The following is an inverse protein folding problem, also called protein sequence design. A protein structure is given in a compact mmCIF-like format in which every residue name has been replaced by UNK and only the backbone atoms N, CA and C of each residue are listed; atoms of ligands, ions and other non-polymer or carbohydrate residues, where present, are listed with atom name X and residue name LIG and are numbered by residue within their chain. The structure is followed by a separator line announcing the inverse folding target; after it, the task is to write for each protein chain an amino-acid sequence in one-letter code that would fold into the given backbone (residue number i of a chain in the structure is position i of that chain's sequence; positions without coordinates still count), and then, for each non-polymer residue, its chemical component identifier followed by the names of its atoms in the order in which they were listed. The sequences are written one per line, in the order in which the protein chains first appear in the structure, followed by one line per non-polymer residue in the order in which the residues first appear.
data_IF_380576308796
#
_entry.id   IF_380576308796
#
_cell.length_a   1.000
_cell.length_b   1.000
_cell.length_c   1.000
_cell.angle_alpha   90.00
_cell.angle_beta   90.00
_cell.angle_gamma   90.00
#
_symmetry.space_group_name_H-M   'P 1'
#
loop_
_entity.id
_entity.type
_entity.pdbx_description
1 polymer ?
#
# COMPACT_ATOMS: atom_id res chain seq x y z
N UNK A 1 -19.95 -3.71 -3.19
CA UNK A 1 -18.34 -3.87 -2.42
C UNK A 1 -17.60 -4.64 -3.86
N UNK A 2 -16.91 -3.12 -3.82
CA UNK A 2 -15.82 -3.91 -5.21
C UNK A 2 -14.46 -4.29 -4.57
N UNK A 3 -13.82 -5.06 -5.56
CA UNK A 3 -12.32 -5.82 -5.18
C UNK A 3 -11.79 -5.19 -6.58
N UNK A 4 -10.47 -4.19 -6.38
CA UNK A 4 -9.72 -4.27 -6.82
C UNK A 4 -8.11 -5.28 -6.77
N UNK A 5 -8.12 -5.41 -8.14
CA UNK A 5 -6.73 -6.39 -8.30
C UNK A 5 -6.19 -5.53 -9.25
N UNK A 6 -4.19 -6.10 -8.61
CA UNK A 6 -3.18 -5.48 -8.83
C UNK A 6 -2.15 -6.04 -8.76
N UNK A 7 -0.98 -6.43 -9.38
CA UNK A 7 0.51 -7.18 -9.49
C UNK A 7 1.52 -6.06 -9.57
N UNK A 8 2.48 -6.72 -8.96
CA UNK A 8 4.29 -5.84 -9.11
C UNK A 8 4.27 -6.18 -10.65
N UNK A 9 5.45 -5.59 -11.18
CA UNK A 9 6.01 -5.62 -12.48
C UNK A 9 5.65 -6.87 -12.75
N UNK A 10 6.95 -7.71 -12.00
CA UNK A 10 7.27 -9.24 -12.13
C UNK A 10 5.85 -9.92 -11.98
N UNK A 11 4.85 -9.80 -10.96
CA UNK A 11 3.83 -10.68 -10.79
C UNK A 11 3.92 -11.56 -9.81
N UNK A 12 4.95 -11.02 -8.99
CA UNK A 12 5.47 -11.98 -7.73
C UNK A 12 4.44 -11.38 -6.71
N UNK A 13 4.48 -10.50 -6.57
CA UNK A 13 3.56 -9.43 -5.29
C UNK A 13 1.97 -9.57 -6.14
N UNK A 14 0.90 -9.70 -5.55
CA UNK A 14 -0.38 -9.70 -5.69
C UNK A 14 -1.00 -8.75 -5.08
N UNK A 15 -2.31 -8.23 -5.28
CA UNK A 15 -3.14 -7.42 -4.20
C UNK A 15 -4.23 -7.58 -4.25
N UNK A 16 -5.02 -7.63 -3.55
CA UNK A 16 -6.26 -7.04 -3.69
C UNK A 16 -7.34 -6.37 -2.69
N UNK A 17 -7.66 -4.92 -2.97
CA UNK A 17 -8.04 -3.99 -2.56
C UNK A 17 -9.89 -4.01 -1.95
N UNK A 18 -10.72 -3.85 -1.45
CA UNK A 18 -11.91 -4.61 -1.27
C UNK A 18 -12.33 -2.53 -0.43
N UNK A 19 -13.36 -2.63 -1.46
CA UNK A 19 -14.24 -1.11 -1.20
C UNK A 19 -15.30 -0.92 -0.90
N UNK A 20 -15.59 -0.62 -0.30
CA UNK A 20 -17.33 0.12 -0.51
C UNK A 20 -17.46 1.59 -1.12
N UNK A 21 -16.51 2.27 -1.47
CA UNK A 21 -16.38 3.80 -1.77
C UNK A 21 -16.58 3.66 -3.40
N UNK A 22 -17.21 4.30 -4.20
CA UNK A 22 -17.06 4.36 -5.43
C UNK A 22 -16.02 4.59 -6.00
N UNK A 23 -15.53 4.14 -6.88
CA UNK A 23 -14.37 4.18 -7.91
C UNK A 23 -13.80 5.84 -8.15
N UNK A 24 -15.11 6.70 -8.74
CA UNK A 24 -15.29 8.27 -8.75
C UNK A 24 -14.53 8.68 -7.45
N UNK A 25 -15.27 8.44 -6.23
CA UNK A 25 -14.93 8.94 -5.47
C UNK A 25 -13.36 8.67 -4.60
N UNK A 26 -13.30 7.49 -4.95
CA UNK A 26 -11.73 7.00 -3.78
C UNK A 26 -11.18 7.58 -3.67
N UNK A 27 -10.54 8.51 -2.65
CA UNK A 27 -9.42 9.56 -2.70
C UNK A 27 -8.11 8.69 -3.04
N UNK A 28 -7.45 9.09 -4.19
CA UNK A 28 -5.80 8.98 -3.91
C UNK A 28 -5.00 10.33 -3.54
N UNK A 29 -3.59 10.06 -3.07
CA UNK A 29 -2.82 10.87 -2.73
C UNK A 29 -1.27 10.96 -3.01
N UNK A 30 -0.86 11.86 -3.29
CA UNK A 30 0.28 11.75 -3.53
C UNK A 30 1.34 12.27 -2.83
N UNK A 31 1.96 11.40 -1.99
CA UNK A 31 3.00 11.88 -0.70
C UNK A 31 4.01 12.74 -1.38
N UNK A 32 4.43 13.79 -0.86
CA UNK A 32 5.24 14.41 -1.10
C UNK A 32 6.71 14.35 -0.31
N UNK A 33 6.93 12.93 0.37
CA UNK A 33 8.05 12.27 1.08
C UNK A 33 8.90 12.39 -0.27
N UNK A 34 10.57 11.96 0.40
CA UNK A 34 11.61 11.92 -0.93
C UNK A 34 11.05 10.53 -1.21
N UNK A 35 10.91 9.54 -0.75
CA UNK A 35 10.56 8.28 -1.23
C UNK A 35 9.35 8.02 -1.76
N UNK A 36 8.05 8.67 -1.60
CA UNK A 36 7.40 8.34 -2.70
C UNK A 36 7.11 9.42 -4.08
N UNK A 37 8.02 10.11 -3.90
CA UNK A 37 7.92 11.14 -5.50
C UNK A 37 8.87 10.44 -5.96
N UNK A 38 10.13 9.63 -5.83
CA UNK A 38 10.82 8.57 -6.65
C UNK A 38 10.02 7.83 -6.91
N UNK A 39 9.43 7.02 -6.90
CA UNK A 39 8.36 6.02 -6.95
C UNK A 39 6.96 6.21 -7.64
N UNK A 40 6.94 7.64 -7.76
CA UNK A 40 5.53 8.04 -8.58
C UNK A 40 4.28 7.40 -7.82
N UNK A 41 4.33 7.76 -6.69
CA UNK A 41 3.41 6.97 -5.71
C UNK A 41 1.90 8.00 -5.87
N UNK A 42 1.28 6.68 -6.01
CA UNK A 42 -0.05 7.14 -5.71
C UNK A 42 -0.98 6.03 -4.83
N UNK A 43 -1.16 6.40 -3.66
CA UNK A 43 -2.00 5.93 -2.80
C UNK A 43 -3.05 5.87 -2.12
N UNK A 44 -3.83 4.96 -1.96
CA UNK A 44 -5.16 4.53 -1.71
C UNK A 44 -5.70 4.00 -0.24
N UNK A 45 -6.42 4.53 0.44
CA UNK A 45 -6.72 3.81 1.29
C UNK A 45 -7.97 3.82 1.64
N UNK A 46 -8.63 3.09 2.30
CA UNK A 46 -9.76 3.18 2.89
C UNK A 46 -10.19 2.70 4.18
N UNK A 47 -10.06 2.92 5.51
CA UNK A 47 -10.51 2.87 6.89
C UNK A 47 -11.49 1.38 7.21
N UNK A 48 -12.30 1.28 5.53
CA UNK A 48 -13.82 0.29 6.68
C UNK A 48 -13.43 -0.49 5.21
N UNK A 49 -12.50 -0.94 4.28
CA UNK A 49 -12.23 -1.30 3.43
C UNK A 49 -11.58 -2.45 3.88
N UNK A 50 -10.63 -3.56 2.93
CA UNK A 50 -9.76 -4.30 3.17
C UNK A 50 -8.45 -4.36 2.34
N UNK A 51 -7.31 -5.00 2.53
CA UNK A 51 -6.12 -4.80 1.58
C UNK A 51 -5.85 -6.26 1.86
N UNK A 52 -5.82 -7.16 1.01
CA UNK A 52 -4.76 -8.50 1.16
C UNK A 52 -3.39 -8.13 0.07
N UNK A 53 -2.46 -8.65 0.22
CA UNK A 53 -1.23 -8.91 0.11
C UNK A 53 -0.77 -9.97 0.25
N UNK A 54 -0.77 -10.95 -1.53
CA UNK A 54 0.29 -11.86 -1.44
C UNK A 54 1.45 -12.15 -2.01
N UNK A 55 1.92 -12.85 -1.85
CA UNK A 55 3.51 -12.40 -1.63
C UNK A 55 4.49 -14.25 -1.67
N UNK A 56 5.13 -14.79 -2.46
CA UNK A 56 5.96 -15.75 -1.99
C UNK A 56 6.70 -15.71 -0.64
N UNK A 57 7.09 -16.63 -0.08
CA UNK A 57 7.78 -17.12 0.82
C UNK A 57 9.58 -16.10 0.49
N UNK A 58 9.55 -15.26 2.01
CA UNK A 58 11.14 -14.03 1.12
C UNK A 58 10.57 -13.14 -0.28
N UNK A 59 8.77 -12.71 -0.25
CA UNK A 59 9.25 -12.21 -1.69
C UNK A 59 9.29 -10.54 -1.34
N UNK A 60 9.01 -10.24 -0.10
CA UNK A 60 8.70 -8.95 0.31
C UNK A 60 10.25 -8.45 1.31
N UNK A 61 10.59 -6.99 0.92
CA UNK A 61 11.89 -6.44 1.74
C UNK A 61 11.22 -5.25 2.39
N UNK A 62 11.26 -5.21 3.54
CA UNK A 62 10.75 -3.81 4.69
C UNK A 62 12.11 -3.39 5.01
N UNK A 63 11.57 -1.92 4.19
CA UNK A 63 12.40 -0.71 4.38
C UNK A 63 12.00 0.41 5.30
N UNK A 64 12.42 0.83 6.23
CA UNK A 64 12.45 2.06 7.01
C UNK A 64 12.85 3.52 7.07
N UNK A 65 12.10 4.04 7.15
CA UNK A 65 13.25 5.49 7.02
C UNK A 65 12.48 7.04 7.46
N UNK A 66 13.39 7.84 7.90
CA UNK A 66 12.48 9.01 8.58
C UNK A 66 12.54 8.73 9.70
N UNK A 67 11.43 9.00 10.35
CA UNK A 67 11.13 8.68 12.07
C UNK A 67 10.82 7.01 11.86
N UNK A 68 10.83 6.29 11.17
CA UNK A 68 10.62 5.17 10.78
C UNK A 68 9.38 4.56 11.73
N UNK A 69 8.04 4.74 10.97
CA UNK A 69 6.85 4.56 12.15
C UNK A 69 6.08 3.88 10.92
N UNK A 70 6.67 2.66 10.10
CA UNK A 70 5.78 2.38 9.26
C UNK A 70 7.23 1.40 8.36
N UNK A 71 6.56 0.02 7.68
CA UNK A 71 7.63 -0.56 6.87
C UNK A 71 6.92 -0.52 5.69
N UNK A 72 7.96 -0.14 4.94
CA UNK A 72 7.33 0.13 3.16
C UNK A 72 8.03 -1.36 2.66
N UNK A 73 6.42 -2.23 1.64
CA UNK A 73 7.19 -3.00 1.52
C UNK A 73 7.43 -2.85 -0.11
N UNK A 74 8.41 -4.08 -0.31
CA UNK A 74 9.31 -3.20 -1.87
C UNK A 74 9.34 -4.96 -2.08
N UNK A 75 8.88 -5.33 -3.47
CA UNK A 75 8.98 -6.42 -4.24
C UNK A 75 10.37 -6.67 -4.26
N UNK A 76 10.91 -8.06 -3.38
CA UNK A 76 12.09 -8.63 -3.76
C UNK A 76 12.88 -8.48 -5.03
N UNK A 77 12.18 -8.90 -5.62
CA UNK A 77 12.54 -9.30 -7.34
C UNK A 77 12.01 -8.36 -8.40
N UNK A 78 11.05 -7.82 -8.37
CA UNK A 78 11.35 -6.02 -9.39
C UNK A 78 11.43 -4.79 -8.81
N UNK A 79 11.57 -4.80 -7.01
CA UNK A 79 11.16 -3.43 -6.41
C UNK A 79 10.67 -2.32 -6.55
N UNK A 80 9.42 -3.39 -6.60
CA UNK A 80 8.34 -1.98 -6.83
C UNK A 80 7.87 -2.07 -5.45
N UNK A 81 7.52 -1.04 -4.98
CA UNK A 81 7.08 -0.28 -3.42
C UNK A 81 5.52 -0.54 -4.33
N UNK A 82 5.71 -1.35 -2.81
CA UNK A 82 3.98 -2.14 -3.37
C UNK A 82 2.56 -1.26 -2.03
N UNK A 83 3.16 -1.37 -0.42
CA UNK A 83 2.19 -0.62 0.42
C UNK A 83 3.54 -0.16 1.29
N UNK A 84 2.73 0.50 2.15
CA UNK A 84 3.29 0.92 3.65
C UNK A 84 2.39 0.26 4.61
N UNK A 85 2.97 -0.42 6.00
CA UNK A 85 2.15 -1.00 6.96
C UNK A 85 2.72 -0.29 7.71
N UNK A 86 1.43 -0.15 9.13
CA UNK A 86 1.38 -0.27 10.39
C UNK A 86 1.15 -1.08 11.30
N UNK A 87 1.91 -1.53 12.63
CA UNK A 87 0.87 -2.32 13.36
C UNK A 87 0.26 -1.78 14.29
N UNK A 88 -1.16 -1.82 15.23
CA UNK A 88 -1.80 -1.47 16.23
C UNK A 88 -2.67 -1.46 17.00
N UNK A 89 -2.90 -2.08 17.37
CA UNK A 89 -4.16 -2.72 18.49
C UNK A 89 -4.43 -3.95 18.06
N UNK A 90 -2.98 -4.87 17.63
CA UNK A 90 -3.49 -6.36 17.35
C UNK A 90 -3.90 -6.57 15.58
N UNK A 91 -3.89 -5.07 14.95
CA UNK A 91 -4.14 -5.39 13.46
C UNK A 91 -3.35 -4.54 12.47
N UNK A 92 -3.06 -4.52 11.28
CA UNK A 92 -2.14 -4.19 10.38
C UNK A 92 -3.06 -3.50 9.92
N UNK A 93 -2.53 -2.15 9.38
CA UNK A 93 -3.32 -1.54 8.73
C UNK A 93 -2.26 -0.70 7.26
N UNK A 94 -2.86 -0.49 6.52
CA UNK A 94 -1.68 -0.33 5.17
C UNK A 94 -2.21 1.25 4.18
N UNK A 95 -1.54 1.73 3.64
CA UNK A 95 -1.60 2.56 1.99
C UNK A 95 -1.62 1.83 1.23
N UNK A 96 -2.06 1.42 0.05
CA UNK A 96 -1.39 0.94 -1.01
C UNK A 96 -0.78 1.74 -2.48
N UNK A 97 -0.14 1.47 -2.90
CA UNK A 97 0.40 2.68 -3.83
C UNK A 97 0.20 1.76 -5.57
N UNK A 98 -1.00 2.57 -5.95
CA UNK A 98 -1.73 1.70 -7.21
C UNK A 98 -0.64 1.68 -7.77
N UNK A 99 0.14 2.72 -8.20
CA UNK A 99 0.94 2.81 -9.64
C UNK A 99 1.77 1.43 -9.68
N UNK A 100 2.58 0.94 -8.85
CA UNK A 100 3.45 -0.27 -8.89
C UNK A 100 2.65 -1.74 -8.96
N UNK A 101 1.62 -1.27 -8.41
CA UNK A 101 0.62 -2.51 -8.27
C UNK A 101 -0.80 -2.65 -9.60
N UNK A 102 0.00 -1.44 -10.83
CA UNK A 102 -1.05 -1.66 -11.65
C UNK A 102 -2.56 -1.45 -11.51
N UNK A 103 -3.24 -1.33 -10.65
CA UNK A 103 -4.54 -1.62 -10.83
C UNK A 103 -4.95 -0.43 -11.71
N UNK A 104 -5.54 -1.35 -12.85
CA UNK A 104 -6.63 -0.71 -14.18
C UNK A 104 -7.64 0.31 -13.84
N UNK A 105 -8.31 -0.04 -13.41
CA UNK A 105 -9.53 1.22 -12.54
C UNK A 105 -8.85 2.37 -12.28
N UNK A 106 -8.00 2.69 -11.75
CA UNK A 106 -7.29 3.58 -11.09
C UNK A 106 -6.34 4.05 -11.80
N UNK A 107 -6.15 3.93 -12.93
CA UNK A 107 -4.64 3.93 -13.45
C UNK A 107 -4.45 5.70 -14.20
N UNK A 108 -5.80 5.88 -14.54
CA UNK A 108 -6.02 7.31 -15.23
C UNK A 108 -6.23 7.98 -14.10
N UNK A 109 -6.57 8.09 -12.43
CA UNK A 109 -6.82 9.27 -11.99
C UNK A 109 -6.23 9.83 -11.19
N UNK A 110 -6.40 11.43 -10.54
CA UNK A 110 -5.66 12.19 -10.66
C UNK A 110 -4.96 11.86 -8.96
N UNK A 111 -3.42 11.74 -8.14
CA UNK A 111 -3.82 11.78 -7.20
C UNK A 111 -3.78 13.52 -6.60
N UNK A 112 -3.87 13.73 -5.32
CA UNK A 112 -4.10 14.81 -4.60
C UNK A 112 -2.40 14.89 -3.96
N UNK A 113 -1.71 16.12 -4.39
CA UNK A 113 -0.90 16.28 -3.10
C UNK A 113 -0.78 16.42 -1.93
N UNK A 114 0.20 15.31 -1.17
CA UNK A 114 -0.38 15.89 0.35
C UNK A 114 1.11 16.11 1.32
N UNK A 115 1.42 16.55 2.22
CA UNK A 115 2.70 17.02 2.53
C UNK A 115 2.22 16.34 4.05
N UNK A 116 3.10 15.48 4.64
CA UNK A 116 2.97 15.42 6.04
C UNK A 116 4.10 15.14 6.60
N UNK A 117 5.24 16.20 6.22
CA UNK A 117 6.47 16.56 6.52
C UNK A 117 6.32 17.31 8.52
N UNK A 118 5.32 17.97 8.86
CA UNK A 118 5.27 18.79 9.84
C UNK A 118 4.78 17.13 11.24
N UNK A 119 4.48 16.63 10.59
CA UNK A 119 3.87 15.50 11.47
C UNK A 119 5.03 15.05 12.55
N UNK A 120 4.69 14.72 13.77
CA UNK A 120 4.99 14.50 14.59
C UNK A 120 4.84 12.68 15.02
N UNK A 121 5.64 11.55 15.58
CA UNK A 121 5.38 10.75 15.72
C UNK A 121 4.10 10.08 16.00
N UNK A 122 3.59 10.83 16.77
CA UNK A 122 2.12 10.35 17.55
C UNK A 122 0.86 10.87 16.26
N UNK A 123 0.93 11.81 16.30
CA UNK A 123 -0.32 12.43 15.28
C UNK A 123 -0.29 11.56 13.76
N UNK A 124 0.93 11.57 13.47
CA UNK A 124 1.29 10.42 12.23
C UNK A 124 0.67 8.65 12.59
N UNK A 125 0.85 8.78 13.73
CA UNK A 125 0.40 7.16 14.01
C UNK A 125 -1.19 7.11 14.21
N UNK A 126 -1.79 8.58 15.04
CA UNK A 126 -2.95 8.38 15.14
C UNK A 126 -3.58 8.37 13.43
N UNK A 127 -3.00 9.02 12.84
CA UNK A 127 -3.87 9.70 11.37
C UNK A 127 -3.87 8.04 10.61
N UNK A 128 -2.70 7.46 10.79
CA UNK A 128 -2.50 5.89 9.96
C UNK A 128 -3.61 5.09 10.62
N UNK A 129 -3.89 5.02 11.84
CA UNK A 129 -4.62 4.02 12.39
C UNK A 129 -5.93 4.73 12.60
N UNK A 130 -6.53 5.43 12.23
CA UNK A 130 -7.96 5.89 11.80
C UNK A 130 -8.32 5.96 10.10
N UNK A 131 -7.55 6.12 9.14
CA UNK A 131 -7.22 6.50 7.79
C UNK A 131 -7.01 5.53 6.96
N UNK A 132 -5.83 4.42 7.34
CA UNK A 132 -5.31 3.70 6.46
C UNK A 132 -6.71 2.49 6.90
N UNK A 133 -6.22 1.64 5.71
CA UNK A 133 -6.81 0.12 5.26
C UNK A 133 -6.17 -0.87 6.14
N UNK A 134 -7.66 -1.68 6.57
CA UNK A 134 -7.02 -2.88 7.90
C UNK A 134 -6.75 -3.80 6.54
N UNK A 135 -5.62 -4.74 7.00
CA UNK A 135 -5.05 -5.07 6.02
C UNK A 135 -4.21 -6.79 6.40
N UNK A 136 -3.94 -7.89 5.99
CA UNK A 136 -3.14 -8.84 5.93
C UNK A 136 -2.22 -8.98 4.90
N UNK A 137 -1.01 -9.87 5.32
CA UNK A 137 -0.04 -10.39 4.37
C UNK A 137 -0.01 -11.63 4.19
N UNK A 138 -0.77 -12.11 2.95
CA UNK A 138 -0.82 -13.96 2.73
C UNK A 138 1.18 -14.53 2.25
N UNK A 139 1.07 -16.00 2.74
CA UNK A 139 2.42 -15.86 2.21
C UNK A 139 1.49 -17.21 1.53
N UNK A 140 2.00 -16.79 0.07
CA UNK A 140 1.45 -17.89 -1.08
C UNK A 140 2.40 -19.35 -0.86
N UNK A 141 2.30 -20.50 -1.56
CA UNK A 141 3.41 -21.26 -1.16
C UNK A 141 3.76 -20.98 -2.54
N UNK A 142 5.21 -21.54 -2.75
CA UNK A 142 6.06 -21.17 -3.98
C UNK A 142 5.23 -21.98 -5.47
N UNK A 143 5.01 -21.16 -5.99
CA UNK A 143 4.29 -22.01 -7.34
C UNK A 143 5.51 -23.38 -7.49
N UNK A 144 5.08 -24.02 -7.76
CA UNK A 144 5.94 -25.66 -8.20
C UNK A 144 7.08 -25.27 -8.98
N UNK A 145 8.09 -24.98 -8.83
CA UNK A 145 8.80 -25.04 -9.59
C UNK A 145 8.79 -25.73 -10.64
N UNK A 146 8.57 -25.48 -11.92
CA UNK A 146 9.02 -26.19 -13.06
C UNK A 146 10.01 -25.83 -13.63
#
# INVERSE_FOLDING_TARGET
MTILRGACHCGQIEVDFETAIPLDELPLRACGCSFCRRHGTKAVADPNGHLTISAPPNGLNRYRFGLRTADYLICRTCGAYIAAVISGYGEERATLNVTATAIAELADRRAEPVDYDREGIERRRARRLTSWTPSRIVQRAQAGVG
#
